data_IF_700428981476
#
_entry.id   IF_700428981476
#
_cell.length_a   1.000
_cell.length_b   1.000
_cell.length_c   1.000
_cell.angle_alpha   90.00
_cell.angle_beta   90.00
_cell.angle_gamma   90.00
#
_symmetry.space_group_name_H-M   'P 1'
#
loop_
_entity.id
_entity.type
_entity.pdbx_description
1 polymer ?
#
# COMPACT_ATOMS: atom_id res chain seq x y z
N UNK A 1 38.66 -67.73 37.90
CA UNK A 1 37.34 -68.76 37.18
C UNK A 1 35.91 -67.75 37.83
N UNK A 2 35.87 -67.52 36.19
CA UNK A 2 33.84 -67.26 36.77
C UNK A 2 33.44 -66.06 36.60
N UNK A 3 33.30 -65.14 36.07
CA UNK A 3 32.36 -64.65 35.36
C UNK A 3 30.87 -64.48 36.07
N UNK A 4 30.56 -63.31 36.44
CA UNK A 4 29.05 -63.06 36.33
C UNK A 4 28.78 -62.02 35.77
N UNK A 5 28.38 -62.01 34.67
CA UNK A 5 27.09 -60.94 33.92
C UNK A 5 25.79 -60.14 35.17
N UNK A 6 26.39 -58.74 34.78
CA UNK A 6 25.27 -57.61 34.71
C UNK A 6 24.50 -57.58 33.90
N UNK A 7 23.93 -58.00 33.64
CA UNK A 7 22.35 -57.30 32.53
C UNK A 7 21.96 -56.11 33.75
N UNK A 8 22.07 -55.09 32.36
CA UNK A 8 21.27 -53.44 33.10
C UNK A 8 20.23 -53.50 31.74
N UNK A 9 19.13 -53.68 32.44
CA UNK A 9 17.73 -53.68 32.15
C UNK A 9 18.00 -51.82 31.56
N UNK A 10 17.81 -51.72 30.11
CA UNK A 10 17.48 -50.66 29.39
C UNK A 10 16.09 -50.40 29.06
N UNK A 11 15.19 -49.43 30.59
CA UNK A 11 14.03 -49.38 30.03
C UNK A 11 14.04 -48.33 28.45
N UNK A 12 13.22 -48.96 27.60
CA UNK A 12 12.97 -48.34 26.85
C UNK A 12 12.07 -47.24 26.89
N UNK A 13 12.24 -45.43 26.63
CA UNK A 13 11.80 -44.61 26.65
C UNK A 13 10.40 -44.76 25.10
N UNK A 14 9.33 -44.88 25.61
CA UNK A 14 8.22 -44.74 24.32
C UNK A 14 8.25 -43.08 23.88
N UNK A 15 8.38 -43.44 22.59
CA UNK A 15 8.46 -41.86 21.75
C UNK A 15 7.38 -41.51 21.91
N UNK A 16 6.85 -40.57 22.29
CA UNK A 16 5.42 -40.30 22.68
C UNK A 16 5.21 -39.42 20.80
N UNK A 17 4.68 -39.98 19.86
CA UNK A 17 3.96 -39.53 18.70
C UNK A 17 3.58 -37.92 18.79
N UNK A 18 4.42 -37.35 18.35
CA UNK A 18 3.85 -35.24 18.37
C UNK A 18 3.11 -35.76 16.56
N UNK A 19 1.80 -35.97 16.89
CA UNK A 19 1.07 -35.41 15.83
C UNK A 19 1.48 -34.78 14.83
N UNK A 20 1.95 -34.44 13.57
CA UNK A 20 1.45 -33.75 12.56
C UNK A 20 0.56 -32.78 12.40
N UNK A 21 0.34 -31.63 12.28
CA UNK A 21 -0.43 -30.35 12.37
C UNK A 21 -0.88 -30.84 10.90
N UNK A 22 -2.17 -31.41 11.37
CA UNK A 22 -3.12 -31.60 9.72
C UNK A 22 -2.95 -30.23 9.10
N UNK A 23 -2.62 -30.47 7.58
CA UNK A 23 -2.54 -29.32 6.94
C UNK A 23 -4.19 -29.28 6.64
N UNK A 24 -4.20 -27.68 6.95
CA UNK A 24 -5.34 -26.94 6.64
C UNK A 24 -5.45 -26.59 5.24
N UNK A 25 -6.51 -26.90 4.49
CA UNK A 25 -7.02 -26.87 3.25
C UNK A 25 -6.80 -25.48 2.64
N UNK A 26 -5.30 -25.33 1.79
CA UNK A 26 -5.39 -23.99 1.13
C UNK A 26 -6.79 -23.72 0.60
N UNK A 27 -7.03 -22.69 1.46
CA UNK A 27 -8.19 -21.32 0.91
C UNK A 27 -7.98 -20.96 -0.41
N UNK A 28 -8.97 -21.29 -1.33
CA UNK A 28 -8.92 -20.97 -2.72
C UNK A 28 -8.63 -19.76 -2.78
N UNK A 29 -7.45 -19.17 -2.76
CA UNK A 29 -6.97 -17.70 -4.06
C UNK A 29 -8.25 -17.36 -4.50
N UNK A 30 -8.66 -16.09 -3.90
CA UNK A 30 -10.10 -15.23 -4.27
C UNK A 30 -9.23 -14.46 -4.85
N UNK A 31 -9.85 -14.55 -6.60
CA UNK A 31 -9.52 -13.85 -8.05
C UNK A 31 -10.27 -12.09 -7.50
N UNK A 32 -9.30 -11.62 -7.34
CA UNK A 32 -10.11 -9.97 -7.03
C UNK A 32 -10.80 -9.38 -8.29
N UNK A 33 -11.41 -9.23 -8.33
CA UNK A 33 -12.04 -8.45 -9.96
C UNK A 33 -12.23 -6.80 -9.58
N UNK A 34 -11.17 -6.49 -9.96
CA UNK A 34 -10.53 -4.70 -9.80
C UNK A 34 -11.71 -3.62 -10.96
N UNK A 35 -12.53 -4.99 -11.66
CA UNK A 35 -13.56 -4.03 -12.66
C UNK A 35 -14.84 -3.06 -11.56
N UNK A 36 -14.91 -3.19 -10.94
CA UNK A 36 -16.13 -3.02 -10.53
C UNK A 36 -15.60 -1.11 -9.51
N UNK A 37 -14.61 -1.16 -9.27
CA UNK A 37 -14.02 0.29 -8.09
C UNK A 37 -13.59 1.70 -9.55
N UNK A 38 -13.86 0.72 -10.97
CA UNK A 38 -13.55 2.08 -11.84
C UNK A 38 -14.83 3.03 -11.99
N UNK A 39 -15.80 2.40 -11.06
CA UNK A 39 -17.29 3.67 -11.42
C UNK A 39 -17.49 4.35 -9.71
N UNK A 40 -16.51 4.60 -8.98
CA UNK A 40 -17.03 5.85 -7.89
C UNK A 40 -15.80 6.62 -8.10
N UNK A 41 -14.60 6.90 -8.41
CA UNK A 41 -13.84 7.90 -8.53
C UNK A 41 -14.35 9.01 -9.52
N UNK A 42 -14.35 10.44 -8.98
CA UNK A 42 -15.10 11.52 -9.84
C UNK A 42 -13.86 11.45 -10.73
N UNK A 43 -14.11 11.68 -12.42
CA UNK A 43 -13.23 12.30 -12.91
C UNK A 43 -12.84 13.60 -12.68
N UNK A 44 -11.27 13.69 -12.42
CA UNK A 44 -11.17 15.07 -11.81
C UNK A 44 -10.73 15.83 -13.00
N UNK A 45 -11.70 17.20 -12.98
CA UNK A 45 -11.60 18.08 -14.21
C UNK A 45 -10.41 18.77 -14.10
N UNK A 46 -9.11 18.37 -14.02
CA UNK A 46 -8.19 19.10 -14.37
C UNK A 46 -6.96 18.66 -15.89
N UNK A 47 -7.05 19.39 -16.40
CA UNK A 47 -7.01 19.83 -17.73
C UNK A 47 -7.33 20.58 -19.28
N UNK A 48 -8.59 21.21 -18.88
CA UNK A 48 -9.05 22.33 -19.71
C UNK A 48 -8.35 23.98 -19.16
N UNK A 49 -7.76 23.48 -18.19
CA UNK A 49 -7.72 25.28 -18.13
C UNK A 49 -5.90 25.79 -18.24
N UNK A 50 -5.31 24.57 -17.61
CA UNK A 50 -3.87 25.28 -18.53
C UNK A 50 -3.32 25.30 -19.32
N UNK A 51 -4.17 24.55 -20.25
CA UNK A 51 -3.86 24.40 -21.46
C UNK A 51 -4.30 25.68 -22.60
N UNK A 52 -5.28 26.48 -21.59
CA UNK A 52 -5.72 27.83 -22.37
C UNK A 52 -4.33 28.93 -22.01
N UNK A 53 -4.04 28.99 -20.71
CA UNK A 53 -3.29 29.85 -19.81
C UNK A 53 -1.86 29.42 -20.54
N UNK A 54 -1.34 28.28 -20.89
CA UNK A 54 -0.29 28.14 -22.02
C UNK A 54 0.03 29.00 -23.17
N UNK A 55 -1.47 28.74 -23.97
CA UNK A 55 -1.75 29.45 -25.74
C UNK A 55 -1.81 30.87 -24.90
N UNK A 56 -2.18 31.46 -24.46
CA UNK A 56 -1.77 32.65 -24.00
C UNK A 56 -1.16 33.58 -23.59
N UNK A 57 0.18 32.85 -23.18
CA UNK A 57 1.41 33.40 -22.73
C UNK A 57 2.28 33.12 -24.17
N UNK A 58 2.16 32.26 -25.10
CA UNK A 58 3.54 32.00 -26.03
C UNK A 58 2.59 33.27 -27.16
N UNK A 59 1.30 33.26 -27.30
CA UNK A 59 0.93 34.48 -28.24
C UNK A 59 1.32 35.86 -28.08
N UNK A 60 1.68 35.95 -26.53
CA UNK A 60 1.65 37.97 -25.89
C UNK A 60 3.19 37.85 -26.12
N UNK A 61 3.95 37.11 -25.70
CA UNK A 61 6.04 36.75 -26.23
C UNK A 61 6.24 37.42 -27.87
N UNK A 62 5.10 36.84 -28.45
CA UNK A 62 5.65 36.81 -30.08
C UNK A 62 5.13 38.49 -30.57
N UNK A 63 4.37 38.93 -30.13
CA UNK A 63 3.90 40.60 -30.24
C UNK A 63 4.55 41.34 -29.76
N UNK A 64 5.39 41.24 -28.98
CA UNK A 64 6.09 42.27 -28.23
C UNK A 64 7.47 42.53 -29.09
N UNK A 65 8.17 41.34 -29.31
CA UNK A 65 9.64 41.89 -30.24
C UNK A 65 9.20 41.76 -31.77
N UNK A 66 8.13 42.19 -32.54
CA UNK A 66 7.97 42.65 -33.48
C UNK A 66 7.51 44.26 -33.80
N UNK A 67 7.64 44.89 -32.35
CA UNK A 67 6.97 46.14 -32.32
C UNK A 67 7.92 46.93 -32.03
N UNK A 68 9.66 46.29 -31.19
CA UNK A 68 10.64 47.61 -31.13
C UNK A 68 11.13 47.31 -32.12
N UNK A 69 11.35 46.43 -33.31
CA UNK A 69 12.28 46.71 -34.63
C UNK A 69 11.67 47.87 -35.43
N UNK A 70 10.72 48.39 -35.68
CA UNK A 70 10.34 49.58 -36.44
C UNK A 70 10.45 50.82 -35.90
N UNK A 71 11.54 51.58 -34.86
CA UNK A 71 11.70 52.84 -34.62
C UNK A 71 12.61 53.50 -35.00
N UNK A 72 13.63 52.86 -35.27
CA UNK A 72 15.21 53.24 -35.74
C UNK A 72 15.90 53.42 -36.99
N UNK A 73 15.00 54.19 -37.81
CA UNK A 73 15.98 54.75 -39.08
C UNK A 73 14.95 55.96 -40.00
N UNK A 74 15.54 57.29 -38.92
CA UNK A 74 15.18 58.50 -39.96
C UNK A 74 15.56 59.24 -39.14
N UNK A 75 16.86 60.22 -39.29
CA UNK A 75 17.26 61.65 -39.31
C UNK A 75 18.22 61.45 -39.91
N UNK A 76 18.39 62.42 -40.67
CA UNK A 76 19.32 63.23 -41.24
C UNK A 76 19.78 63.07 -42.83
N UNK A 77 19.79 63.90 -43.69
CA UNK A 77 20.50 64.95 -44.02
C UNK A 77 19.92 65.98 -44.71
N UNK A 78 20.09 66.92 -44.60
CA UNK A 78 19.77 68.54 -46.00
C UNK A 78 20.22 68.37 -47.16
N UNK A 79 19.34 69.69 -47.96
CA UNK A 79 19.38 69.84 -48.95
C UNK A 79 20.85 70.65 -48.69
N UNK A 80 21.63 71.31 -49.71
CA UNK A 80 21.31 72.13 -50.87
C UNK A 80 21.42 73.00 -52.07
N UNK A 81 20.73 73.49 -52.83
CA UNK A 81 20.90 74.41 -53.91
C UNK A 81 21.08 74.45 -55.00
N UNK A 82 20.04 74.56 -56.47
CA UNK A 82 21.10 75.61 -57.26
C UNK A 82 22.05 75.52 -58.03
N UNK A 83 22.01 75.21 -59.16
CA UNK A 83 22.37 76.40 -60.43
C UNK A 83 21.84 75.62 -61.73
N UNK A 84 21.54 76.12 -62.65
CA UNK A 84 20.67 76.91 -63.59
C UNK A 84 21.73 76.52 -65.09
N UNK A 85 21.02 75.63 -66.15
CA UNK A 85 21.11 76.44 -67.57
C UNK A 85 21.45 75.30 -68.52
N UNK A 86 20.36 75.28 -69.18
CA UNK A 86 20.09 75.26 -70.58
C UNK A 86 20.93 74.40 -71.62
N UNK A 87 20.14 73.79 -71.96
CA UNK A 87 20.11 73.18 -73.93
C UNK A 87 19.17 72.94 -74.11
N UNK A 88 18.09 72.62 -75.03
CA UNK A 88 17.12 72.47 -75.99
C UNK A 88 17.81 71.53 -77.01
N UNK A 89 17.18 70.76 -77.11
CA UNK A 89 17.33 69.71 -78.20
C UNK A 89 15.99 68.69 -78.12
N UNK A 90 15.27 69.09 -79.50
CA UNK A 90 13.89 68.44 -78.86
C UNK A 90 14.07 66.28 -79.92
N UNK A 91 14.09 65.22 -79.26
CA UNK A 91 13.44 64.41 -80.28
C UNK A 91 12.30 63.99 -80.04
N UNK A 92 11.62 64.35 -80.38
CA UNK A 92 10.26 63.03 -80.81
C UNK A 92 10.52 61.81 -80.46
N UNK A 93 10.19 61.11 -79.87
CA UNK A 93 10.86 59.52 -79.86
C UNK A 93 9.40 58.89 -79.35
N UNK A 94 8.82 58.56 -80.50
CA UNK A 94 7.72 57.48 -80.69
C UNK A 94 6.96 56.80 -79.38
N UNK A 95 5.95 57.53 -78.84
CA UNK A 95 5.47 56.87 -77.37
C UNK A 95 4.55 55.24 -77.64
N UNK A 96 5.23 54.83 -79.11
CA UNK A 96 5.03 53.64 -79.53
C UNK A 96 5.49 52.28 -79.25
N UNK A 97 6.55 52.68 -79.28
CA UNK A 97 7.36 52.11 -78.79
C UNK A 97 7.90 51.73 -77.31
N UNK A 98 7.57 52.22 -76.48
CA UNK A 98 7.90 52.16 -74.86
C UNK A 98 6.11 51.32 -74.71
N UNK A 99 5.08 51.77 -75.44
CA UNK A 99 4.08 50.75 -75.02
C UNK A 99 4.21 49.09 -75.21
N UNK A 100 5.05 49.15 -76.56
CA UNK A 100 5.24 47.69 -76.65
C UNK A 100 6.35 47.02 -75.73
N UNK A 101 6.91 47.84 -74.94
CA UNK A 101 8.36 47.28 -74.00
C UNK A 101 7.55 47.12 -72.77
N UNK A 102 6.71 48.26 -72.41
CA UNK A 102 5.56 47.72 -71.21
C UNK A 102 4.50 46.78 -71.33
N UNK A 103 4.16 46.48 -72.43
CA UNK A 103 3.37 45.38 -72.73
C UNK A 103 4.16 43.64 -72.74
N UNK A 104 5.41 43.77 -72.73
CA UNK A 104 6.32 42.76 -72.84
C UNK A 104 6.99 42.73 -71.37
N UNK A 105 6.95 44.02 -70.83
CA UNK A 105 7.03 43.21 -69.79
C UNK A 105 5.98 42.75 -68.50
N UNK A 106 4.82 43.20 -68.87
CA UNK A 106 3.66 43.04 -68.06
C UNK A 106 3.41 41.49 -68.84
N UNK A 107 3.38 40.87 -69.69
CA UNK A 107 3.56 39.59 -70.48
C UNK A 107 4.81 38.55 -69.65
N UNK A 108 6.06 39.17 -69.62
CA UNK A 108 6.59 38.56 -68.85
C UNK A 108 6.09 38.60 -67.19
N UNK A 109 6.09 39.54 -66.81
CA UNK A 109 5.30 39.32 -65.67
C UNK A 109 4.27 38.37 -65.00
N UNK A 110 3.48 38.57 -66.03
CA UNK A 110 2.32 37.52 -65.86
C UNK A 110 2.67 35.82 -66.38
N UNK A 111 3.33 35.68 -67.65
CA UNK A 111 4.61 34.69 -67.20
C UNK A 111 5.12 33.99 -65.92
N UNK A 112 5.89 34.89 -65.93
CA UNK A 112 6.20 34.89 -64.35
C UNK A 112 5.80 34.56 -63.24
N UNK A 113 4.54 35.34 -62.86
CA UNK A 113 3.51 35.45 -62.20
C UNK A 113 2.52 33.26 -62.59
N UNK A 114 2.90 33.07 -63.90
CA UNK A 114 1.95 31.91 -64.15
C UNK A 114 2.92 30.61 -64.00
N UNK A 115 4.15 30.59 -63.96
CA UNK A 115 5.62 30.10 -63.56
C UNK A 115 6.08 29.70 -62.33
N UNK A 116 5.33 31.07 -61.16
CA UNK A 116 5.58 31.14 -59.99
C UNK A 116 4.66 30.85 -58.75
N UNK A 117 3.72 31.28 -59.67
CA UNK A 117 2.38 31.06 -58.97
C UNK A 117 1.06 29.95 -58.65
N UNK A 118 1.62 28.98 -60.39
CA UNK A 118 0.95 28.16 -60.71
C UNK A 118 1.00 27.27 -59.70
N UNK A 119 -0.32 26.51 -59.38
CA UNK A 119 -0.48 25.87 -57.84
C UNK A 119 -0.07 24.44 -57.94
N UNK A 120 1.27 24.80 -56.92
CA UNK A 120 2.02 23.61 -56.78
C UNK A 120 0.58 22.43 -56.57
N UNK A 121 0.57 21.04 -57.42
CA UNK A 121 -0.12 20.05 -57.48
C UNK A 121 0.64 19.45 -55.67
N UNK A 122 0.33 19.67 -54.98
CA UNK A 122 0.29 18.44 -53.58
C UNK A 122 -0.49 17.01 -54.15
N UNK A 123 0.42 16.54 -54.30
CA UNK A 123 0.05 15.05 -54.94
C UNK A 123 0.22 14.39 -53.73
N UNK A 124 -1.30 13.75 -52.71
CA UNK A 124 -1.71 13.34 -51.18
C UNK A 124 -1.51 11.94 -51.89
N UNK A 125 -0.87 11.21 -52.07
CA UNK A 125 -0.87 9.54 -52.33
C UNK A 125 -0.97 9.04 -50.84
N UNK A 126 -2.47 8.62 -50.93
CA UNK A 126 -2.78 7.70 -49.82
C UNK A 126 -2.63 6.49 -50.69
N UNK A 127 -1.83 5.75 -49.85
CA UNK A 127 -1.46 4.32 -49.84
C UNK A 127 -2.56 3.27 -49.18
N UNK A 128 -3.37 2.62 -50.10
CA UNK A 128 -4.35 1.28 -49.80
C UNK A 128 -3.57 0.63 -48.64
N UNK A 129 -4.00 0.47 -47.44
CA UNK A 129 -3.56 0.06 -45.89
C UNK A 129 -4.28 -1.60 -46.34
N UNK A 130 -3.03 -2.32 -45.67
CA UNK A 130 -4.19 -3.83 -45.59
C UNK A 130 -3.80 -4.24 -44.40
N UNK A 131 -5.41 -4.76 -44.55
CA UNK A 131 -5.65 -5.16 -42.92
C UNK A 131 -5.46 -6.21 -42.54
N UNK A 132 -4.65 -7.04 -41.50
CA UNK A 132 -4.24 -8.07 -41.07
C UNK A 132 -4.76 -8.58 -39.98
N UNK A 133 -5.33 -10.08 -39.54
CA UNK A 133 -6.05 -10.63 -38.18
C UNK A 133 -5.58 -11.44 -38.06
N UNK A 134 -4.48 -11.49 -36.79
CA UNK A 134 -3.83 -12.57 -36.18
C UNK A 134 -4.63 -13.14 -34.73
N UNK A 135 -4.47 -14.12 -34.46
CA UNK A 135 -4.43 -14.60 -33.27
C UNK A 135 -3.67 -15.68 -32.63
N UNK A 136 -3.08 -15.14 -31.69
CA UNK A 136 -1.69 -16.54 -31.17
C UNK A 136 -1.77 -16.31 -29.35
N UNK A 137 -1.42 -17.63 -29.26
CA UNK A 137 -1.47 -17.79 -27.72
C UNK A 137 0.24 -16.99 -27.39
N UNK A 138 0.45 -16.17 -26.34
CA UNK A 138 1.58 -15.72 -25.62
C UNK A 138 1.33 -16.24 -24.59
N UNK A 139 2.53 -16.14 -23.93
CA UNK A 139 3.41 -16.79 -22.57
C UNK A 139 4.41 -15.43 -22.17
N UNK A 140 3.85 -14.57 -21.56
CA UNK A 140 4.31 -13.54 -20.64
C UNK A 140 5.24 -14.58 -19.73
N UNK A 141 6.29 -13.94 -19.42
CA UNK A 141 7.26 -15.33 -18.00
C UNK A 141 8.47 -13.94 -17.66
N UNK A 142 8.90 -14.05 -16.56
CA UNK A 142 10.05 -13.64 -15.98
C UNK A 142 11.55 -14.00 -15.85
N UNK A 143 11.61 -15.67 -16.68
CA UNK A 143 12.34 -16.18 -17.14
C UNK A 143 13.24 -15.48 -18.11
N UNK A 144 12.51 -14.33 -19.10
CA UNK A 144 13.21 -14.19 -20.27
C UNK A 144 12.90 -12.31 -20.10
N UNK A 145 14.48 -12.00 -20.70
CA UNK A 145 14.71 -10.39 -21.08
C UNK A 145 14.26 -9.41 -22.42
N UNK A 146 14.10 -10.56 -23.36
CA UNK A 146 13.74 -9.87 -24.28
C UNK A 146 12.75 -10.74 -25.07
N UNK A 147 11.83 -10.11 -25.70
CA UNK A 147 10.53 -11.17 -26.60
C UNK A 147 11.52 -12.01 -27.58
N UNK A 148 10.83 -13.56 -27.53
CA UNK A 148 11.37 -14.58 -28.77
C UNK A 148 9.97 -14.86 -29.57
N UNK A 149 9.73 -14.55 -30.64
CA UNK A 149 9.04 -14.36 -31.92
C UNK A 149 9.05 -16.04 -32.28
N UNK A 150 10.03 -17.34 -32.28
CA UNK A 150 9.81 -18.45 -31.88
C UNK A 150 9.11 -19.05 -31.26
N UNK A 151 9.09 -18.52 -29.30
CA UNK A 151 8.59 -19.03 -28.54
C UNK A 151 7.37 -18.76 -28.01
N UNK A 152 6.91 -17.60 -28.79
CA UNK A 152 6.08 -16.67 -28.82
C UNK A 152 5.97 -16.29 -27.15
N UNK A 153 7.26 -15.94 -26.71
CA UNK A 153 7.60 -15.56 -25.15
C UNK A 153 7.83 -13.87 -25.02
N UNK A 154 6.94 -13.48 -24.51
CA UNK A 154 7.37 -11.77 -23.79
C UNK A 154 7.94 -11.90 -22.16
N UNK A 155 9.36 -10.91 -21.88
CA UNK A 155 9.10 -10.93 -21.09
C UNK A 155 8.57 -10.15 -20.19
N UNK A 156 8.27 -10.19 -19.04
CA UNK A 156 6.82 -10.13 -17.79
C UNK A 156 7.56 -9.98 -16.39
N UNK A 157 7.37 -8.75 -15.51
CA UNK A 157 7.98 -8.50 -14.41
C UNK A 157 6.63 -8.90 -13.28
N UNK A 158 6.93 -9.53 -12.00
CA UNK A 158 6.26 -9.71 -10.86
C UNK A 158 6.27 -8.71 -9.91
N UNK A 159 5.16 -8.12 -9.68
CA UNK A 159 4.92 -6.68 -8.56
C UNK A 159 4.47 -7.46 -7.31
N UNK A 160 5.12 -7.23 -6.10
CA UNK A 160 4.80 -8.19 -4.96
C UNK A 160 5.21 -7.10 -3.86
N UNK A 161 3.92 -7.00 -3.03
CA UNK A 161 4.23 -6.27 -1.79
C UNK A 161 3.10 -6.92 -0.36
N UNK A 162 3.73 -6.80 0.94
CA UNK A 162 3.01 -7.45 1.66
C UNK A 162 2.95 -6.19 2.53
N UNK A 163 2.12 -5.95 3.60
CA UNK A 163 1.66 -5.30 4.67
C UNK A 163 0.91 -5.81 5.10
N UNK A 164 0.93 -5.24 6.36
CA UNK A 164 0.17 -5.35 7.86
C UNK A 164 -0.48 -4.09 8.12
N UNK A 165 -1.57 -4.13 8.75
CA UNK A 165 -2.51 -2.98 9.13
C UNK A 165 -3.26 -3.59 10.49
N UNK A 166 -3.55 -2.84 11.37
CA UNK A 166 -4.38 -3.13 12.86
C UNK A 166 -5.04 -1.95 13.15
N UNK A 167 -6.34 -2.18 12.80
CA UNK A 167 -7.42 -1.41 12.97
C UNK A 167 -8.23 -1.57 14.11
N UNK A 168 -8.79 -0.63 14.72
CA UNK A 168 -9.41 -0.34 16.48
C UNK A 168 -11.37 -0.31 15.84
N UNK A 169 -11.90 -0.90 16.35
CA UNK A 169 -13.10 -1.28 16.42
C UNK A 169 -14.09 -0.59 17.39
N UNK A 170 -15.43 -0.52 17.25
CA UNK A 170 -16.27 -0.45 18.45
C UNK A 170 -16.93 -1.86 18.48
N UNK A 171 -16.84 -2.17 20.07
CA UNK A 171 -17.52 -3.69 20.27
C UNK A 171 -18.58 -2.82 21.03
N UNK A 172 -19.96 -3.70 20.41
CA UNK A 172 -21.21 -3.26 20.69
C UNK A 172 -21.69 -4.09 21.73
N UNK A 173 -21.39 -5.22 22.39
CA UNK A 173 -22.23 -6.28 22.61
C UNK A 173 -21.45 -5.89 24.61
N UNK A 174 -22.22 -6.57 25.17
CA UNK A 174 -21.92 -6.19 26.42
C UNK A 174 -21.72 -7.32 27.09
N UNK A 175 -20.86 -7.52 28.58
CA UNK A 175 -20.82 -8.85 29.35
C UNK A 175 -20.65 -7.61 30.61
N UNK A 176 -20.99 -8.62 31.17
CA UNK A 176 -21.17 -8.88 32.91
C UNK A 176 -19.77 -9.60 33.76
N UNK A 177 -19.34 -8.46 34.08
CA UNK A 177 -17.63 -9.16 34.61
C UNK A 177 -17.48 -8.62 35.89
N UNK A 178 -16.96 -9.68 37.25
CA UNK A 178 -17.36 -9.53 38.69
C UNK A 178 -15.54 -9.82 38.36
N UNK A 179 -14.81 -8.99 39.16
CA UNK A 179 -13.34 -8.69 38.74
C UNK A 179 -12.55 -8.46 40.51
N UNK A 180 -11.91 -8.94 41.30
CA UNK A 180 -11.60 -8.84 42.57
C UNK A 180 -10.09 -8.18 42.02
N UNK A 181 -10.36 -7.03 43.39
CA UNK A 181 -9.00 -6.20 43.42
C UNK A 181 -7.81 -7.08 44.29
N UNK A 182 -6.64 -6.65 43.65
CA UNK A 182 -5.48 -7.53 43.57
C UNK A 182 -4.34 -6.81 44.33
N UNK A 183 -3.20 -7.34 44.80
CA UNK A 183 -2.03 -6.19 45.23
C UNK A 183 -1.07 -7.05 46.23
N UNK A 184 0.57 -5.93 46.34
CA UNK A 184 1.17 -6.71 47.02
C UNK A 184 1.03 -6.41 48.51
N UNK A 185 1.46 -7.01 49.80
CA UNK A 185 1.47 -6.69 51.01
C UNK A 185 2.64 -7.23 51.97
N UNK A 186 2.95 -6.42 52.23
CA UNK A 186 4.90 -7.05 53.42
C UNK A 186 4.03 -7.72 54.61
N UNK A 187 4.11 -8.91 55.41
CA UNK A 187 3.68 -9.65 56.28
C UNK A 187 4.79 -9.40 57.07
N UNK A 188 4.32 -8.99 58.43
CA UNK A 188 5.51 -8.87 59.49
C UNK A 188 5.32 -10.25 60.58
N UNK A 189 6.53 -10.43 61.26
CA UNK A 189 6.22 -11.36 62.66
C UNK A 189 7.32 -10.31 63.69
N UNK A 190 6.45 -9.76 64.22
CA UNK A 190 6.90 -8.95 65.35
C UNK A 190 7.00 -9.89 67.12
N UNK A 191 6.05 -11.21 66.85
CA UNK A 191 5.93 -11.89 67.80
C UNK A 191 6.65 -12.95 68.19
N UNK A 192 7.73 -13.77 67.77
CA UNK A 192 8.56 -14.67 68.15
C UNK A 192 9.97 -14.65 67.40
N UNK A 193 10.85 -15.27 67.45
CA UNK A 193 11.82 -15.84 66.08
C UNK A 193 11.62 -17.27 66.11
N UNK A 194 10.27 -17.71 65.90
CA UNK A 194 9.83 -18.77 64.93
C UNK A 194 9.41 -18.21 64.06
N UNK A 195 9.36 -19.16 62.74
CA UNK A 195 8.72 -18.68 61.35
C UNK A 195 7.30 -19.07 61.72
N UNK A 196 6.24 -18.50 61.14
CA UNK A 196 5.03 -18.93 61.17
C UNK A 196 4.56 -19.28 59.73
N UNK A 197 3.95 -20.12 59.25
CA UNK A 197 3.47 -20.52 57.77
C UNK A 197 1.93 -20.16 57.96
N UNK A 198 1.56 -19.14 56.76
CA UNK A 198 0.12 -18.96 56.66
C UNK A 198 -0.03 -19.38 55.52
N UNK A 199 -1.28 -20.47 55.67
CA UNK A 199 -1.64 -20.96 54.44
C UNK A 199 -2.41 -20.05 53.33
N UNK A 200 -2.30 -20.53 51.87
CA UNK A 200 -3.36 -19.36 51.15
C UNK A 200 -4.66 -19.42 51.55
N UNK A 201 -5.82 -18.49 51.07
CA UNK A 201 -6.90 -17.66 51.64
C UNK A 201 -6.78 -17.49 53.15
N UNK A 202 -5.75 -17.32 53.85
CA UNK A 202 -5.71 -17.22 55.10
C UNK A 202 -6.20 -15.39 54.96
N UNK A 203 -6.89 -15.08 55.39
CA UNK A 203 -7.42 -13.40 55.60
C UNK A 203 -6.99 -12.42 56.53
N UNK A 204 -7.09 -11.38 55.90
CA UNK A 204 -6.00 -10.19 56.05
C UNK A 204 -7.14 -8.56 56.14
N UNK A 205 -7.71 -8.30 57.58
CA UNK A 205 -8.18 -7.44 57.36
C UNK A 205 -7.94 -6.32 57.85
N UNK A 206 -8.48 -5.20 56.76
CA UNK A 206 -8.26 -4.02 56.47
C UNK A 206 -9.08 -2.95 57.39
N UNK A 207 -8.44 -1.85 57.70
CA UNK A 207 -9.08 -0.76 58.90
C UNK A 207 -10.08 -0.47 59.20
N UNK A 208 -10.62 -0.53 57.16
CA UNK A 208 -12.03 -0.03 56.78
C UNK A 208 -12.68 -1.74 56.47
N UNK A 209 -12.71 -2.51 57.17
CA UNK A 209 -13.38 -4.01 57.45
C UNK A 209 -13.36 -4.49 55.92
N UNK A 210 -12.35 -4.44 54.82
CA UNK A 210 -12.71 -4.76 54.32
C UNK A 210 -11.44 -6.14 54.23
N UNK A 211 -11.91 -7.38 53.74
CA UNK A 211 -10.86 -8.66 53.65
C UNK A 211 -10.07 -9.06 52.38
N UNK A 212 -8.93 -8.90 52.36
CA UNK A 212 -7.93 -9.52 51.33
C UNK A 212 -7.48 -10.80 51.86
N UNK A 213 -7.20 -12.03 50.67
CA UNK A 213 -6.87 -13.15 51.31
C UNK A 213 -5.50 -13.41 50.24
N UNK A 214 -4.54 -14.17 51.17
CA UNK A 214 -3.23 -14.73 50.25
C UNK A 214 -3.91 -15.57 49.68
N UNK A 215 -3.00 -15.52 48.27
CA UNK A 215 -3.12 -16.21 46.81
C UNK A 215 -2.51 -17.39 46.94
N UNK A 216 -1.07 -17.15 47.66
CA UNK A 216 -0.61 -18.42 47.90
C UNK A 216 -0.24 -18.68 49.45
N UNK A 217 0.22 -20.00 49.75
CA UNK A 217 0.68 -20.04 50.94
C UNK A 217 2.42 -19.79 51.15
N UNK A 218 2.85 -19.49 52.34
CA UNK A 218 3.61 -18.20 52.66
C UNK A 218 3.96 -18.75 53.57
N UNK A 219 5.72 -18.66 54.49
CA UNK A 219 6.47 -18.64 55.49
C UNK A 219 7.14 -17.53 55.61
N UNK A 220 6.10 -17.30 56.77
CA UNK A 220 6.73 -15.18 57.57
C UNK A 220 8.10 -16.05 58.58
N UNK A 221 9.29 -15.25 58.12
CA UNK A 221 10.41 -15.31 58.79
C UNK A 221 10.08 -15.49 60.38
N UNK A 222 10.63 -15.84 61.12
CA UNK A 222 11.10 -15.31 62.35
C UNK A 222 11.46 -14.26 62.72
N UNK A 223 11.30 -13.09 64.24
CA UNK A 223 11.71 -11.93 64.08
C UNK A 223 13.04 -12.23 65.25
N UNK A 224 14.09 -11.06 64.55
CA UNK A 224 15.19 -11.34 65.41
C UNK A 224 15.36 -10.97 66.52
N UNK A 225 15.93 -11.33 67.02
CA UNK A 225 16.51 -10.56 68.30
C UNK A 225 17.56 -10.05 68.76
N UNK A 226 17.68 -8.81 69.32
CA UNK A 226 19.22 -8.22 69.10
C UNK A 226 18.99 -7.53 70.49
N UNK A 227 20.19 -7.75 70.81
CA UNK A 227 20.28 -6.92 72.38
C UNK A 227 19.37 -6.64 73.13
N UNK A 228 18.50 -7.79 73.51
CA UNK A 228 16.75 -8.25 74.24
C UNK A 228 15.98 -7.35 73.55
N UNK A 229 15.54 -6.94 72.65
CA UNK A 229 14.49 -5.70 71.45
C UNK A 229 14.26 -7.13 70.24
N UNK A 230 13.12 -6.89 69.77
CA UNK A 230 12.11 -7.97 69.01
C UNK A 230 12.50 -6.97 67.70
N UNK A 231 13.47 -7.09 66.13
CA UNK A 231 12.84 -6.84 64.88
C UNK A 231 11.96 -7.72 64.04
N UNK A 232 11.46 -7.11 63.94
CA UNK A 232 10.19 -7.64 63.09
C UNK A 232 11.21 -8.16 61.78
N UNK A 233 10.88 -9.70 61.10
CA UNK A 233 11.07 -10.10 60.26
C UNK A 233 9.64 -9.58 59.19
N UNK A 234 10.13 -9.84 58.27
CA UNK A 234 8.77 -9.61 57.21
C UNK A 234 9.35 -10.19 55.56
N UNK A 235 8.04 -10.59 55.06
CA UNK A 235 8.04 -11.15 53.85
C UNK A 235 7.06 -10.67 52.52
N UNK A 236 7.27 -10.65 51.46
CA UNK A 236 5.75 -9.92 50.55
C UNK A 236 5.36 -11.18 49.91
N UNK A 237 3.69 -10.67 49.73
CA UNK A 237 3.12 -11.81 49.29
C UNK A 237 1.94 -11.05 48.67
N UNK A 238 1.32 -11.63 47.20
CA UNK A 238 0.28 -10.90 46.60
C UNK A 238 -0.98 -11.40 47.86
N UNK A 239 -2.33 -10.41 47.44
CA UNK A 239 -3.22 -10.70 48.40
C UNK A 239 -4.63 -10.18 47.60
N UNK A 240 -5.89 -11.19 47.03
CA UNK A 240 -6.74 -10.72 46.58
C UNK A 240 -7.65 -10.66 47.36
N UNK A 241 -8.94 -9.41 46.67
CA UNK A 241 -10.25 -9.21 47.74
C UNK A 241 -11.07 -10.32 47.90
N UNK A 242 -11.19 -10.07 48.84
CA UNK A 242 -12.65 -11.18 49.36
C UNK A 242 -13.84 -11.22 48.27
N UNK A 243 -14.33 -10.02 47.65
CA UNK A 243 -15.39 -10.24 47.04
C UNK A 243 -14.91 -9.31 45.56
N UNK A 244 -15.77 -9.58 44.88
CA UNK A 244 -15.45 -8.56 43.78
C UNK A 244 -16.10 -7.30 43.93
N UNK A 245 -15.42 -5.88 43.16
CA UNK A 245 -16.07 -4.91 43.44
C UNK A 245 -14.96 -3.57 43.38
N UNK A 246 -15.38 -2.37 43.06
CA UNK A 246 -14.51 -0.98 42.59
C UNK A 246 -14.17 -0.64 44.29
N UNK A 247 -15.24 -1.17 45.67
CA UNK A 247 -14.84 -0.57 46.68
C UNK A 247 -13.88 -1.38 47.56
N UNK A 248 -12.97 -2.30 46.90
CA UNK A 248 -11.96 -2.88 47.26
C UNK A 248 -10.92 -2.61 46.37
N UNK A 249 -10.80 -1.53 45.76
CA UNK A 249 -9.54 -0.71 45.11
C UNK A 249 -9.16 0.38 46.24
N UNK A 250 -8.85 -0.01 47.33
CA UNK A 250 -8.01 0.87 48.19
C UNK A 250 -6.63 1.20 47.90
N UNK A 251 -6.77 2.47 48.56
CA UNK A 251 -5.11 3.26 48.84
C UNK A 251 -4.23 2.26 49.66
N UNK A 252 -2.95 2.41 49.59
CA UNK A 252 -1.92 2.10 50.71
C UNK A 252 -2.65 2.15 52.22
N UNK A 253 -2.32 1.01 52.65
CA UNK A 253 -3.08 0.69 54.24
C UNK A 253 -1.86 0.37 55.25
N UNK A 254 -1.85 0.43 56.35
CA UNK A 254 -0.02 0.98 56.79
C UNK A 254 -0.58 -0.42 58.38
N UNK A 255 -1.77 -0.84 58.70
CA UNK A 255 -2.15 -2.24 59.20
C UNK A 255 -3.31 -2.93 58.43
N UNK A 256 -3.04 -4.16 58.14
CA UNK A 256 -4.08 -5.15 58.07
C UNK A 256 -3.68 -6.39 59.59
N UNK A 257 -4.87 -6.51 59.88
CA UNK A 257 -4.97 -7.54 61.34
C UNK A 257 -5.21 -9.20 60.61
N UNK A 258 -4.45 -9.74 61.17
CA UNK A 258 -4.98 -11.49 60.45
C UNK A 258 -6.13 -12.24 61.57
N UNK A 259 -7.24 -12.09 60.65
CA UNK A 259 -8.57 -12.84 62.13
C UNK A 259 -8.25 -14.12 62.16
N UNK A 260 -7.69 -14.80 61.83
CA UNK A 260 -6.87 -15.69 61.91
C UNK A 260 -6.26 -16.25 63.38
N UNK A 261 -5.14 -15.03 63.94
CA UNK A 261 -4.74 -15.25 65.06
C UNK A 261 -5.52 -14.37 66.35
N UNK A 262 -6.71 -13.77 66.25
CA UNK A 262 -7.66 -13.39 66.89
C UNK A 262 -8.25 -14.27 68.68
N UNK A 263 -8.09 -13.98 69.46
CA UNK A 263 -8.16 -14.46 71.23
C UNK A 263 -6.52 -14.87 71.02
N UNK A 264 -5.77 -14.74 70.49
CA UNK A 264 -3.93 -15.63 70.54
C UNK A 264 -2.87 -14.46 71.02
N UNK A 265 -1.86 -14.58 71.34
CA UNK A 265 -1.06 -13.71 71.73
C UNK A 265 0.18 -13.04 70.25
N UNK A 266 -0.59 -13.90 69.24
CA UNK A 266 0.11 -13.64 68.16
C UNK A 266 -0.68 -12.55 67.17
N UNK A 267 -1.82 -12.64 67.48
CA UNK A 267 -3.33 -11.52 67.09
C UNK A 267 -2.32 -9.98 66.71
N UNK A 268 -1.43 -9.76 67.84
CA UNK A 268 -0.86 -8.11 68.04
C UNK A 268 0.54 -8.41 67.12
N UNK A 269 0.99 -9.46 67.35
CA UNK A 269 2.87 -9.77 66.54
C UNK A 269 2.68 -9.83 65.19
N UNK A 270 1.87 -10.31 64.26
CA UNK A 270 1.40 -10.47 63.38
C UNK A 270 0.64 -9.61 62.30
N UNK A 271 0.93 -8.51 61.66
CA UNK A 271 0.34 -7.71 60.38
C UNK A 271 1.07 -7.57 59.37
N UNK A 272 0.03 -6.63 58.28
CA UNK A 272 0.61 -6.56 57.28
C UNK A 272 0.75 -5.47 57.12
N UNK A 273 1.30 -5.18 56.02
CA UNK A 273 1.37 -3.57 55.40
C UNK A 273 1.35 -3.52 53.64
N UNK A 274 0.55 -2.74 53.14
CA UNK A 274 0.48 -2.30 51.68
C UNK A 274 1.33 -0.85 51.34
N UNK A 275 2.47 -0.93 50.13
CA UNK A 275 2.73 0.63 49.56
C UNK A 275 2.36 0.80 48.75
N UNK A 276 1.50 0.24 47.89
CA UNK A 276 0.87 0.01 46.82
C UNK A 276 -0.88 0.08 46.85
N UNK A 277 -1.59 0.51 46.19
CA UNK A 277 -2.57 0.44 46.33
C UNK A 277 -3.37 -0.73 45.66
N UNK A 278 -4.28 -1.36 46.77
CA UNK A 278 -5.17 -2.36 45.99
C UNK A 278 -5.90 -2.11 44.49
N UNK A 279 -6.00 -2.89 43.51
CA UNK A 279 -6.34 -2.49 41.81
C UNK A 279 -7.43 -3.41 41.92
N UNK A 280 -7.66 -3.21 40.20
CA UNK A 280 -8.30 -4.21 39.60
C UNK A 280 -9.66 -4.63 40.06
N UNK A 281 -10.16 -4.16 41.23
CA UNK A 281 -11.62 -4.62 41.52
C UNK A 281 -12.84 -4.16 40.83
N UNK A 282 -13.94 -4.65 40.17
CA UNK A 282 -15.05 -3.78 39.24
C UNK A 282 -15.77 -5.28 39.33
N UNK A 283 -17.57 -4.57 39.21
CA UNK A 283 -18.45 -5.42 39.46
C UNK A 283 -19.16 -4.52 37.90
N UNK A 284 -19.58 -4.88 37.08
CA UNK A 284 -20.67 -4.14 36.11
C UNK A 284 -20.34 -4.69 34.73
N UNK A 285 -21.16 -3.89 33.38
CA UNK A 285 -20.69 -4.51 32.03
C UNK A 285 -20.05 -3.80 31.92
N UNK A 286 -19.23 -4.45 31.00
CA UNK A 286 -17.71 -4.11 29.93
C UNK A 286 -18.05 -4.42 28.38
N UNK A 287 -17.70 -3.42 27.69
CA UNK A 287 -18.38 -3.83 26.26
C UNK A 287 -17.19 -5.18 25.75
N UNK A 288 -18.17 -5.63 24.74
CA UNK A 288 -17.29 -7.21 24.19
C UNK A 288 -17.26 -7.05 22.89
N UNK A 289 -16.59 -7.46 21.85
CA UNK A 289 -17.31 -7.38 20.48
C UNK A 289 -18.42 -8.72 20.40
N UNK A 290 -19.06 -8.38 19.71
CA UNK A 290 -20.14 -9.61 19.16
C UNK A 290 -19.20 -9.75 17.83
N UNK A 291 -19.79 -11.36 17.55
CA UNK A 291 -19.39 -12.38 16.42
C UNK A 291 -19.37 -11.21 15.26
N UNK A 292 -20.79 -10.23 14.91
CA UNK A 292 -21.38 -9.12 13.58
C UNK A 292 -19.96 -8.19 13.67
N UNK A 293 -19.97 -7.81 14.97
CA UNK A 293 -18.67 -6.77 14.71
C UNK A 293 -17.31 -7.11 14.54
N UNK A 294 -16.95 -8.63 14.80
CA UNK A 294 -15.82 -9.01 14.20
C UNK A 294 -15.90 -9.23 12.71
N UNK A 295 -16.83 -9.67 12.86
CA UNK A 295 -16.97 -10.13 11.09
C UNK A 295 -17.55 -8.77 10.75
N UNK A 296 -17.80 -7.51 10.52
CA UNK A 296 -17.55 -6.33 9.80
C UNK A 296 -16.13 -5.90 10.17
N UNK A 297 -15.51 -6.14 10.61
CA UNK A 297 -14.04 -5.33 11.60
C UNK A 297 -13.17 -6.09 10.10
N UNK A 298 -13.38 -7.35 10.25
CA UNK A 298 -12.58 -8.42 9.66
C UNK A 298 -12.79 -7.54 8.50
N UNK A 299 -13.91 -7.70 7.55
CA UNK A 299 -14.03 -7.36 6.37
C UNK A 299 -13.60 -5.72 5.62
N UNK A 300 -13.67 -4.74 6.80
CA UNK A 300 -13.29 -3.61 6.57
C UNK A 300 -11.99 -3.63 6.72
N UNK A 301 -11.20 -4.21 7.57
CA UNK A 301 -10.07 -4.10 7.35
C UNK A 301 -9.30 -4.82 6.68
N UNK A 302 -9.57 -6.07 5.50
CA UNK A 302 -9.29 -6.69 4.30
C UNK A 302 -9.53 -5.78 2.94
N UNK A 303 -11.02 -4.84 3.07
CA UNK A 303 -11.06 -4.17 2.12
C UNK A 303 -9.97 -2.49 2.35
N UNK A 304 -10.14 -1.93 3.32
CA UNK A 304 -8.69 -0.87 3.45
C UNK A 304 -7.24 -1.53 3.33
N UNK A 305 -6.88 -2.97 3.47
CA UNK A 305 -5.45 -2.98 2.44
C UNK A 305 -5.29 -3.51 1.15
N UNK A 306 -6.71 -3.68 0.03
CA UNK A 306 -6.96 -4.36 -0.86
C UNK A 306 -6.94 -2.91 -1.41
N UNK A 307 -7.57 -1.73 -0.88
CA UNK A 307 -7.44 -0.31 -1.93
C UNK A 307 -6.16 0.40 -2.05
N UNK A 308 -5.47 -0.18 -0.12
CA UNK A 308 -3.79 0.09 -0.50
C UNK A 308 -2.94 -0.28 -1.37
N UNK A 309 -3.61 -1.91 -1.87
CA UNK A 309 -2.67 -2.29 -3.23
C UNK A 309 -2.93 -1.70 -3.85
N UNK A 310 -3.91 -1.37 -4.28
CA UNK A 310 -4.45 -0.78 -5.72
C UNK A 310 -3.84 0.99 -5.51
N UNK A 311 -4.17 1.53 -4.66
CA UNK A 311 -3.42 2.51 -5.00
C UNK A 311 -1.84 2.37 -5.37
N UNK A 312 -1.28 1.69 -4.34
CA UNK A 312 0.10 0.98 -4.36
C UNK A 312 0.59 1.23 -5.79
N UNK A 313 0.04 0.10 -6.26
CA UNK A 313 0.22 -0.60 -7.47
C UNK A 313 0.18 0.86 -8.92
N UNK A 314 -0.92 1.48 -8.83
CA UNK A 314 -1.21 2.33 -9.58
C UNK A 314 0.17 3.07 -9.36
N UNK A 315 0.04 3.89 -8.39
CA UNK A 315 1.47 4.58 -8.13
C UNK A 315 3.07 4.07 -8.49
N UNK A 316 3.55 2.90 -8.45
CA UNK A 316 4.57 2.30 -8.42
C UNK A 316 5.00 1.44 -9.83
N UNK A 317 3.72 1.10 -10.23
CA UNK A 317 4.02 0.44 -11.58
C UNK A 317 4.15 1.16 -12.77
N UNK A 318 5.21 0.97 -13.42
CA UNK A 318 5.22 1.72 -14.28
C UNK A 318 4.38 2.09 -15.59
N UNK A 319 3.95 3.19 -16.17
CA UNK A 319 2.84 3.01 -16.90
C UNK A 319 3.39 2.31 -18.58
N UNK A 320 4.41 1.89 -19.17
CA UNK A 320 4.55 1.11 -20.32
C UNK A 320 3.75 -0.26 -19.79
N UNK A 321 3.72 -0.47 -18.26
CA UNK A 321 3.36 -1.81 -18.26
C UNK A 321 1.55 -2.20 -18.42
N UNK A 322 1.48 -3.08 -19.04
CA UNK A 322 -0.07 -3.86 -18.88
C UNK A 322 0.23 -4.89 -17.94
N UNK A 323 -0.81 -4.79 -17.02
CA UNK A 323 -1.50 -5.72 -15.62
C UNK A 323 -2.90 -6.27 -16.45
N UNK A 324 -2.95 -7.17 -16.62
CA UNK A 324 -4.68 -7.84 -16.86
C UNK A 324 -5.60 -8.36 -15.61
N UNK A 325 -6.79 -7.98 -15.53
CA UNK A 325 -7.22 -7.94 -14.10
C UNK A 325 -7.57 -9.05 -13.51
N UNK A 326 -7.16 -10.66 -14.22
CA UNK A 326 -6.88 -11.63 -13.57
C UNK A 326 -5.14 -12.18 -13.40
N UNK A 327 -4.47 -10.95 -14.07
CA UNK A 327 -2.98 -11.43 -13.62
C UNK A 327 -2.66 -10.42 -11.94
N UNK A 328 -4.02 -10.22 -11.40
CA UNK A 328 -3.63 -9.75 -9.76
C UNK A 328 -4.36 -10.78 -9.13
N UNK A 329 -3.15 -10.93 -7.68
CA UNK A 329 -3.83 -11.63 -6.92
C UNK A 329 -3.69 -10.79 -5.20
N UNK A 330 -4.54 -11.20 -4.32
CA UNK A 330 -5.20 -10.72 -3.16
C UNK A 330 -4.46 -12.14 -2.02
N UNK A 331 -4.18 -12.15 -1.46
CA UNK A 331 -3.64 -13.57 -0.20
C UNK A 331 -3.67 -12.63 1.12
N UNK A 332 -4.35 -13.18 2.20
CA UNK A 332 -4.80 -12.76 3.08
C UNK A 332 -3.22 -14.16 4.24
N UNK A 333 -2.17 -13.41 4.42
CA UNK A 333 -1.22 -14.04 4.94
C UNK A 333 -1.35 -14.61 6.79
N UNK A 334 -2.07 -13.71 7.24
CA UNK A 334 -2.41 -13.60 8.49
C UNK A 334 -3.48 -12.79 8.90
N UNK A 335 -4.47 -13.00 10.00
CA UNK A 335 -5.91 -12.47 10.63
C UNK A 335 -5.55 -12.95 11.96
N UNK A 336 -5.43 -11.86 13.11
CA UNK A 336 -5.63 -11.82 14.48
C UNK A 336 -6.62 -10.78 15.12
N UNK A 337 -7.68 -11.44 15.63
CA UNK A 337 -8.53 -10.44 16.49
C UNK A 337 -8.06 -10.53 18.12
N UNK A 338 -8.04 -8.84 18.36
CA UNK A 338 -7.42 -8.76 20.10
C UNK A 338 -9.13 -8.20 20.39
N UNK A 339 -9.46 -9.36 20.92
CA UNK A 339 -11.27 -9.10 21.73
C UNK A 339 -11.29 -7.89 22.96
N UNK A 340 -10.12 -8.06 23.41
CA UNK A 340 -9.92 -7.36 24.76
C UNK A 340 -10.04 -5.50 23.83
N UNK A 341 -11.14 -5.12 25.00
CA UNK A 341 -11.24 -3.58 24.81
C UNK A 341 -10.88 -3.08 25.02
N UNK A 342 -9.89 -1.47 24.62
CA UNK A 342 -9.39 -0.83 25.34
C UNK A 342 -10.29 0.41 25.98
N UNK A 343 -9.62 1.23 26.82
CA UNK A 343 -10.79 1.94 28.10
C UNK A 343 -12.08 2.88 27.25
N UNK A 344 -11.67 3.24 25.77
CA UNK A 344 -13.05 3.78 24.69
C UNK A 344 -13.76 2.66 24.41
N UNK A 345 -13.35 1.02 24.91
CA UNK A 345 -14.61 -0.09 24.43
C UNK A 345 -14.41 -0.45 22.58
N UNK A 346 -12.98 -0.49 22.65
CA UNK A 346 -12.79 -0.87 21.13
C UNK A 346 -11.68 -1.69 20.86
N UNK A 347 -11.86 -2.69 20.13
CA UNK A 347 -11.34 -3.69 20.43
C UNK A 347 -10.37 -3.70 18.47
N UNK A 348 -9.32 -5.00 18.58
CA UNK A 348 -8.50 -4.14 17.37
C UNK A 348 -8.51 -5.80 16.63
N UNK A 349 -8.24 -5.53 15.33
CA UNK A 349 -7.80 -6.79 14.42
C UNK A 349 -6.82 -6.27 13.36
N UNK A 350 -5.86 -7.11 14.04
CA UNK A 350 -4.42 -7.28 12.87
C UNK A 350 -4.97 -8.09 11.10
N UNK A 351 -4.70 -7.34 10.27
CA UNK A 351 -4.20 -7.92 9.06
C UNK A 351 -3.45 -8.00 8.37
N UNK A 352 -2.93 -9.11 7.86
CA UNK A 352 -1.47 -9.21 6.87
C UNK A 352 -1.65 -9.80 5.78
N UNK A 353 -1.73 -8.81 4.56
CA UNK A 353 -1.82 -9.94 3.16
C UNK A 353 -0.53 -9.14 2.08
N UNK A 354 -0.63 -10.00 1.27
CA UNK A 354 0.11 -9.81 0.09
C UNK A 354 -0.30 -9.56 -0.81
N UNK A 355 -0.53 -9.04 -2.12
CA UNK A 355 -0.83 -8.59 -3.19
C UNK A 355 0.29 -8.61 -3.91
N UNK A 356 0.47 -9.61 -5.38
CA UNK A 356 0.87 -9.88 -6.32
C UNK A 356 0.13 -9.63 -7.45
N UNK A 357 1.07 -9.33 -8.71
CA UNK A 357 0.46 -8.53 -9.97
C UNK A 357 1.82 -8.83 -11.37
N UNK A 358 1.21 -9.67 -11.98
CA UNK A 358 2.31 -10.10 -13.15
C UNK A 358 2.01 -8.95 -14.36
N UNK A 359 2.84 -8.24 -14.66
CA UNK A 359 2.64 -7.39 -15.91
C UNK A 359 3.63 -7.20 -17.34
N UNK A 360 3.40 -6.71 -18.06
CA UNK A 360 4.17 -6.78 -19.43
C UNK A 360 4.12 -5.80 -20.34
N UNK A 361 5.10 -5.58 -21.00
CA UNK A 361 5.03 -4.36 -21.56
C UNK A 361 4.50 -4.72 -23.31
N UNK A 362 3.47 -4.11 -23.29
CA UNK A 362 2.30 -3.93 -24.98
C UNK A 362 3.20 -4.00 -25.69
N UNK A 363 4.53 -3.33 -25.87
CA UNK A 363 5.33 -3.18 -27.36
C UNK A 363 6.06 -4.63 -27.36
N UNK A 364 6.14 -5.37 -25.88
CA UNK A 364 6.93 -6.58 -26.30
C UNK A 364 5.63 -7.52 -27.29
N UNK A 365 4.47 -7.21 -27.25
CA UNK A 365 3.68 -8.46 -27.63
C UNK A 365 3.50 -7.77 -29.21
N UNK A 366 3.59 -6.28 -29.63
CA UNK A 366 3.45 -5.83 -30.77
C UNK A 366 4.90 -6.33 -31.41
N UNK A 367 5.45 -6.25 -31.03
CA UNK A 367 6.77 -6.97 -31.72
C UNK A 367 6.95 -8.31 -32.34
N UNK A 368 6.02 -9.30 -31.40
CA UNK A 368 5.49 -10.79 -32.46
C UNK A 368 4.91 -10.23 -32.97
N UNK A 369 3.69 -10.14 -32.84
CA UNK A 369 3.04 -9.82 -33.95
C UNK A 369 3.49 -8.79 -35.46
N UNK A 370 4.32 -7.55 -35.17
CA UNK A 370 4.84 -6.94 -36.10
C UNK A 370 5.75 -8.17 -36.83
N UNK A 371 7.01 -8.40 -36.43
CA UNK A 371 7.46 -9.75 -36.58
C UNK A 371 6.69 -10.35 -37.68
N UNK A 372 5.45 -11.39 -37.15
CA UNK A 372 4.59 -12.45 -37.53
C UNK A 372 4.18 -11.67 -39.13
N UNK A 373 3.57 -10.17 -38.81
CA UNK A 373 2.98 -9.86 -39.94
C UNK A 373 3.78 -9.39 -41.30
N UNK A 374 5.07 -9.06 -40.91
CA UNK A 374 6.44 -9.16 -42.23
C UNK A 374 6.48 -10.39 -42.42
N UNK A 375 6.76 -11.61 -41.95
CA UNK A 375 7.14 -12.78 -42.52
C UNK A 375 5.24 -13.33 -43.59
N UNK A 376 4.33 -12.47 -43.67
CA UNK A 376 3.29 -12.72 -44.45
C UNK A 376 3.07 -11.33 -45.64
N UNK A 377 3.13 -11.00 -44.96
CA UNK A 377 3.31 -9.68 -45.71
C UNK A 377 4.51 -9.23 -46.29
N UNK A 378 5.72 -9.01 -46.10
CA UNK A 378 6.53 -8.57 -46.26
C UNK A 378 7.20 -7.83 -45.13
N UNK A 379 9.08 -7.50 -45.65
CA UNK A 379 9.98 -7.16 -44.56
C UNK A 379 9.61 -5.42 -43.94
N UNK A 380 8.91 -4.56 -45.71
CA UNK A 380 8.84 -3.66 -46.02
C UNK A 380 7.69 -2.79 -45.52
N UNK A 381 6.34 -3.62 -45.09
CA UNK A 381 5.36 -3.13 -44.63
C UNK A 381 5.71 -2.52 -42.99
N UNK A 382 4.94 -1.44 -43.04
CA UNK A 382 4.44 -0.58 -41.48
C UNK A 382 3.49 -0.58 -40.91
N UNK A 383 3.36 -0.93 -40.05
CA UNK A 383 2.20 -1.23 -38.81
C UNK A 383 1.82 0.28 -38.35
N UNK A 384 0.58 0.89 -38.81
CA UNK A 384 0.39 2.04 -38.84
C UNK A 384 -1.27 2.29 -37.78
N UNK A 385 -2.00 1.48 -37.31
CA UNK A 385 -3.28 1.29 -36.97
C UNK A 385 -2.86 -0.19 -36.07
N UNK A 386 -3.22 -0.12 -34.49
CA UNK A 386 -3.76 -1.51 -34.27
C UNK A 386 -4.71 -2.06 -33.19
N UNK A 387 -5.59 -2.48 -32.82
CA UNK A 387 -6.45 -3.39 -31.68
C UNK A 387 -5.93 -4.36 -31.63
N UNK A 388 -5.93 -4.61 -30.10
CA UNK A 388 -5.54 -5.68 -29.60
C UNK A 388 -6.37 -6.39 -28.57
N UNK A 389 -6.86 -7.58 -28.18
CA UNK A 389 -7.57 -7.83 -26.99
C UNK A 389 -7.05 -9.16 -26.65
N UNK A 390 -6.64 -9.19 -25.01
CA UNK A 390 -6.39 -10.59 -24.20
C UNK A 390 -7.81 -11.42 -24.47
N UNK A 391 -7.46 -12.70 -24.26
CA UNK A 391 -8.68 -13.77 -23.27
C UNK A 391 -7.50 -14.98 -23.05
N UNK A 392 -8.70 -15.51 -22.43
CA UNK A 392 -8.45 -17.54 -22.22
C UNK A 392 -7.03 -17.16 -21.09
N UNK A 393 -7.06 -15.97 -20.26
CA UNK A 393 -6.38 -15.68 -19.60
C UNK A 393 -5.75 -16.46 -18.20
N UNK A 394 -4.78 -17.04 -18.52
CA UNK A 394 -4.33 -18.30 -17.16
C UNK A 394 -3.13 -18.08 -16.69
N UNK A 395 -2.95 -17.43 -15.30
CA UNK A 395 -2.05 -16.87 -14.35
C UNK A 395 -1.05 -18.08 -13.40
N UNK A 396 0.04 -18.26 -13.79
CA UNK A 396 0.88 -19.03 -12.91
C UNK A 396 1.98 -17.86 -11.72
N UNK A 397 1.23 -17.61 -11.06
CA UNK A 397 2.03 -16.30 -9.64
C UNK A 397 3.57 -17.48 -9.46
N UNK A 398 3.19 -17.82 -8.39
CA UNK A 398 4.51 -18.92 -8.05
C UNK A 398 5.28 -18.88 -9.40
N UNK A 399 5.09 -19.22 -11.07
CA UNK A 399 6.08 -19.87 -11.89
C UNK A 399 6.28 -18.05 -12.54
N UNK A 400 6.24 -16.99 -11.91
CA UNK A 400 6.45 -15.93 -12.53
C UNK A 400 5.86 -15.85 -13.96
N UNK A 401 4.77 -16.64 -14.34
CA UNK A 401 4.03 -16.77 -16.16
C UNK A 401 3.13 -16.29 -15.76
N UNK A 402 2.50 -15.66 -17.40
CA UNK A 402 1.03 -15.34 -17.67
C UNK A 402 0.75 -16.14 -19.10
N UNK A 403 -0.37 -16.98 -19.35
CA UNK A 403 -0.39 -17.58 -20.61
C UNK A 403 -1.54 -16.67 -21.11
N UNK A 404 -2.03 -16.46 -22.40
CA UNK A 404 -3.11 -15.48 -22.69
C UNK A 404 -3.02 -15.82 -24.48
N UNK A 405 -4.34 -15.60 -25.11
CA UNK A 405 -4.31 -15.28 -26.32
C UNK A 405 -4.57 -13.64 -26.30
N UNK A 406 -3.92 -13.72 -27.49
CA UNK A 406 -4.00 -12.23 -28.19
C UNK A 406 -4.63 -12.45 -29.94
N UNK A 407 -5.75 -11.71 -29.28
CA UNK A 407 -6.81 -11.22 -30.71
C UNK A 407 -6.08 -9.93 -31.11
N UNK A 408 -4.98 -9.53 -32.18
CA UNK A 408 -4.38 -8.91 -32.96
C UNK A 408 -5.21 -8.42 -34.48
N UNK A 409 -5.47 -7.24 -34.45
CA UNK A 409 -6.30 -6.48 -35.81
C UNK A 409 -4.88 -5.19 -36.12
N UNK A 410 -4.21 -5.54 -37.11
CA UNK A 410 -3.31 -4.14 -37.88
C UNK A 410 -3.65 -3.91 -39.06
N UNK A 411 -3.84 -2.84 -39.43
CA UNK A 411 -3.62 -1.85 -40.64
C UNK A 411 -1.89 -1.66 -41.11
N UNK A 412 -1.79 -2.34 -41.96
CA UNK A 412 -0.10 -1.93 -43.04
C UNK A 412 -0.22 -0.93 -43.73
N UNK A 413 0.39 -0.20 -43.86
CA UNK A 413 0.97 0.27 -45.10
C UNK A 413 2.13 -0.38 -45.73
N UNK A 414 2.20 -0.45 -47.39
CA UNK A 414 2.62 -1.22 -48.03
C UNK A 414 4.00 -0.08 -47.92
N UNK A 415 5.36 -0.76 -48.63
CA UNK A 415 6.38 0.13 -48.92
C UNK A 415 5.96 1.39 -50.47
N UNK A 416 6.17 2.07 -50.20
CA UNK A 416 6.52 3.35 -50.98
C UNK A 416 7.47 3.61 -51.92
N UNK A 417 7.91 2.57 -53.01
CA UNK A 417 9.27 3.01 -54.02
C UNK A 417 8.65 3.69 -55.33
N UNK A 418 9.30 4.72 -55.17
CA UNK A 418 8.98 6.10 -55.92
C UNK A 418 9.92 5.80 -57.16
#
# INVERSE_FOLDING_TARGET
MTDKNSNKDIKKRKMVDIARPEKKSEKTSDYFNFKEFKKEFPKEKRGKEEAKEIKTRETEEVKIEELEFSKNKFNHFKEPELINREIRKERKKSRRSWKMILIFIIVGFLVYLALCVLPRVEVDLTLKKVPLELSQEIVATTAINSPSVSDRKIPAELFTQTKNNVLSFHATGKKNVERKARGEVTIYNSYSSESQRLVANTRLLAPDGKIFRLEESIVVPGAKIVEGKIIPSSIKATVVADKAGQEYNIGPVDHFTIPGFQGSEKYEGFYAKSESAMAGGFVGEIPVPTEDDIKQAKEKAENSLKDYFIALFYAQIPKDFKILDEAKQFQILKEEVNEEVDNQGNFSVMIEAKASAIGFRENDVLTIFTSLAKKDLGENFKLKNYEISYANISVGINQGSLNFLVNFKGEFEPPFNI
#
